data_IF_677657290437
#
_entry.id   IF_677657290437
#
_cell.length_a   1.000
_cell.length_b   1.000
_cell.length_c   1.000
_cell.angle_alpha   90.00
_cell.angle_beta   90.00
_cell.angle_gamma   90.00
#
_symmetry.space_group_name_H-M   'P 1'
#
loop_
_entity.id
_entity.type
_entity.pdbx_description
1 polymer ?
#
# COMPACT_ATOMS: atom_id res chain seq x y z
N UNK A 1 -2.31 -27.01 7.25
CA UNK A 1 -2.34 -25.85 6.04
C UNK A 1 -2.55 -24.89 7.03
N UNK A 2 -1.31 -23.12 6.80
CA UNK A 2 -1.18 -22.33 7.49
C UNK A 2 -2.11 -21.08 6.84
N UNK A 3 -2.43 -20.22 8.11
CA UNK A 3 -3.05 -18.75 7.54
C UNK A 3 -2.88 -17.99 8.25
N UNK A 4 -2.89 -17.06 8.19
CA UNK A 4 -2.60 -15.73 7.99
C UNK A 4 -3.47 -14.27 7.80
N UNK A 5 -4.72 -13.92 8.97
CA UNK A 5 -5.53 -13.55 8.87
C UNK A 5 -4.82 -11.96 9.23
N UNK A 6 -5.31 -11.19 8.16
CA UNK A 6 -4.87 -9.28 8.83
C UNK A 6 -6.49 -8.38 8.51
N UNK A 7 -6.56 -8.26 9.63
CA UNK A 7 -8.21 -7.26 9.32
C UNK A 7 -7.78 -5.97 9.00
N UNK A 8 -8.49 -5.60 8.00
CA UNK A 8 -8.32 -4.25 7.30
C UNK A 8 -9.41 -3.15 8.03
N UNK A 9 -9.76 -1.88 7.43
CA UNK A 9 -10.49 -0.97 6.67
C UNK A 9 -10.87 -1.19 5.42
N UNK A 10 -12.11 -1.59 4.58
CA UNK A 10 -11.66 -1.86 3.57
C UNK A 10 -12.35 -0.47 2.45
N UNK A 11 -12.33 0.58 3.74
CA UNK A 11 -12.39 1.70 2.62
C UNK A 11 -11.15 2.95 3.12
N UNK A 12 -9.98 2.16 3.45
CA UNK A 12 -8.69 2.78 3.33
C UNK A 12 -8.42 2.18 2.60
N UNK A 13 -7.62 2.39 1.31
CA UNK A 13 -6.95 2.07 -0.06
C UNK A 13 -5.52 1.41 0.59
N UNK A 14 -4.96 2.18 1.35
CA UNK A 14 -3.68 1.76 1.77
C UNK A 14 -3.62 0.83 2.07
N UNK A 15 -4.87 0.31 3.40
CA UNK A 15 -4.81 -0.87 4.04
C UNK A 15 -4.44 -1.78 2.91
N UNK A 16 -5.56 -2.01 1.60
CA UNK A 16 -6.42 -2.94 0.69
C UNK A 16 -4.82 -2.99 0.21
N UNK A 17 -4.01 -2.30 -0.34
CA UNK A 17 -2.41 -2.13 -0.64
C UNK A 17 -1.79 -2.72 0.04
N UNK A 18 -1.40 -2.43 1.17
CA UNK A 18 -0.39 -3.11 2.40
C UNK A 18 -0.73 -4.89 2.62
N UNK A 19 -2.20 -5.15 3.03
CA UNK A 19 -2.37 -6.62 2.54
C UNK A 19 -1.58 -6.98 1.04
N UNK A 20 -1.58 -6.24 -0.16
CA UNK A 20 -1.60 -7.00 -1.53
C UNK A 20 -0.13 -7.22 -1.44
N UNK A 21 0.94 -5.79 -0.69
CA UNK A 21 1.78 -5.99 -0.41
C UNK A 21 3.01 -7.16 0.71
N UNK A 22 1.90 -7.36 1.43
CA UNK A 22 2.42 -8.37 2.41
C UNK A 22 1.82 -10.03 1.93
N UNK A 23 1.16 -9.82 0.86
CA UNK A 23 0.90 -11.14 -0.25
C UNK A 23 2.25 -11.02 -0.93
N UNK A 24 2.56 -10.17 -1.65
CA UNK A 24 3.48 -10.48 -2.55
C UNK A 24 4.78 -10.79 -1.47
N UNK A 25 5.04 -10.33 -0.57
CA UNK A 25 6.41 -10.67 0.04
C UNK A 25 6.12 -12.29 0.85
N UNK A 26 5.36 -12.33 1.22
CA UNK A 26 4.87 -14.03 1.58
C UNK A 26 4.73 -14.88 0.11
N UNK A 27 4.40 -14.66 -0.61
CA UNK A 27 4.48 -15.17 -1.94
C UNK A 27 5.83 -15.51 -1.90
N UNK A 28 7.11 -14.73 -1.89
CA UNK A 28 8.87 -15.37 -2.13
C UNK A 28 8.97 -16.66 -1.56
N UNK A 29 8.22 -16.91 -0.27
CA UNK A 29 8.64 -18.03 0.31
C UNK A 29 7.86 -19.08 0.35
N UNK A 30 6.40 -18.75 0.12
CA UNK A 30 5.24 -19.41 -0.58
C UNK A 30 4.37 -19.44 -1.40
N UNK A 31 4.84 -19.54 -2.58
CA UNK A 31 4.40 -19.21 -4.04
C UNK A 31 3.10 -20.01 -4.26
N UNK A 32 2.65 -20.88 -3.51
CA UNK A 32 1.69 -21.60 -3.42
C UNK A 32 0.23 -20.36 -2.66
N UNK A 33 0.57 -20.32 -2.13
CA UNK A 33 -0.20 -18.93 -0.94
C UNK A 33 -1.23 -18.53 -1.73
N UNK A 34 -2.56 -18.49 -1.16
CA UNK A 34 -4.02 -17.94 -1.80
C UNK A 34 -4.28 -16.65 -0.69
N UNK A 35 -4.40 -15.69 -1.67
CA UNK A 35 -5.41 -14.32 -0.97
C UNK A 35 -6.82 -14.12 -0.93
N UNK A 36 -7.51 -14.62 0.39
CA UNK A 36 -8.92 -13.65 -0.18
C UNK A 36 -9.15 -12.48 0.68
N UNK A 37 -10.36 -11.85 0.65
CA UNK A 37 -10.94 -10.92 1.11
C UNK A 37 -12.55 -11.12 2.02
N UNK A 38 -12.63 -10.99 3.18
CA UNK A 38 -13.47 -11.46 4.16
C UNK A 38 -14.12 -10.18 4.19
N UNK A 39 -15.31 -9.50 3.97
CA UNK A 39 -16.06 -8.05 3.91
C UNK A 39 -16.94 -8.65 4.83
N UNK A 40 -16.92 -7.61 6.02
CA UNK A 40 -18.75 -7.57 6.71
C UNK A 40 -19.78 -7.01 5.80
N UNK A 41 -20.42 -8.27 6.09
CA UNK A 41 -22.08 -6.98 5.15
C UNK A 41 -22.76 -6.03 5.47
N UNK A 42 -22.61 -6.36 7.06
CA UNK A 42 -23.33 -5.65 8.42
C UNK A 42 -22.38 -4.55 8.96
N UNK A 43 -21.27 -4.64 8.70
CA UNK A 43 -20.09 -3.66 9.26
C UNK A 43 -19.20 -2.99 7.50
N UNK A 44 -19.80 -2.11 7.30
CA UNK A 44 -18.95 -1.61 5.88
C UNK A 44 -17.28 -1.28 6.15
N UNK A 45 -16.91 -0.91 7.41
CA UNK A 45 -15.91 -0.76 7.26
C UNK A 45 -14.90 -1.89 8.08
N UNK A 46 -15.58 -2.94 8.06
CA UNK A 46 -14.70 -4.25 8.88
C UNK A 46 -14.41 -5.51 7.25
N UNK A 47 -13.21 -5.53 7.32
CA UNK A 47 -13.24 -7.10 6.63
C UNK A 47 -11.53 -7.35 7.24
N UNK A 48 -11.14 -8.37 6.37
CA UNK A 48 -10.26 -9.33 6.53
C UNK A 48 -9.11 -9.79 5.30
N UNK A 49 -7.92 -9.67 5.03
CA UNK A 49 -7.63 -10.20 4.27
C UNK A 49 -6.76 -11.69 4.68
N UNK A 50 -7.03 -12.61 3.74
CA UNK A 50 -6.96 -13.84 4.77
C UNK A 50 -5.75 -14.69 3.43
N UNK A 51 -4.97 -15.10 3.85
CA UNK A 51 -3.57 -15.42 3.21
C UNK A 51 -3.06 -17.05 3.54
N UNK A 52 -4.08 -18.04 2.84
CA UNK A 52 -3.73 -19.71 3.47
C UNK A 52 -2.82 -19.92 1.91
N UNK A 53 -1.54 -20.79 2.71
CA UNK A 53 -0.88 -21.95 1.90
C UNK A 53 -0.31 -22.55 3.25
N UNK A 54 0.99 -23.91 2.75
CA UNK A 54 1.80 -24.62 3.25
C UNK A 54 3.03 -23.68 3.30
N UNK A 55 3.72 -23.87 4.43
CA UNK A 55 4.93 -23.06 4.38
C UNK A 55 5.10 -21.43 5.03
N UNK A 56 3.93 -20.92 4.94
CA UNK A 56 3.44 -19.61 5.17
C UNK A 56 4.19 -19.13 6.02
N UNK A 57 5.87 -18.31 5.91
CA UNK A 57 6.07 -17.28 6.85
C UNK A 57 6.19 -16.98 7.91
N UNK A 58 5.96 -16.74 8.87
CA UNK A 58 6.10 -16.20 10.08
C UNK A 58 6.02 -14.56 10.36
N UNK A 59 4.89 -13.94 10.54
CA UNK A 59 4.25 -12.62 10.35
C UNK A 59 5.38 -11.67 10.86
N UNK A 60 6.46 -12.04 11.54
CA UNK A 60 7.28 -11.42 12.84
C UNK A 60 8.60 -11.27 11.29
N UNK A 61 8.27 -12.27 11.00
CA UNK A 61 10.03 -12.05 10.29
C UNK A 61 9.38 -11.64 8.72
N UNK A 62 8.06 -11.36 8.18
CA UNK A 62 7.90 -10.56 7.13
C UNK A 62 7.79 -9.26 7.85
N UNK A 63 7.89 -8.54 8.41
CA UNK A 63 7.69 -7.08 9.26
C UNK A 63 9.49 -6.84 9.15
N UNK A 64 9.74 -7.86 9.74
CA UNK A 64 11.49 -7.93 10.47
C UNK A 64 12.22 -7.35 8.55
N UNK A 65 11.73 -8.20 8.03
CA UNK A 65 12.60 -8.30 6.14
C UNK A 65 11.70 -6.88 5.94
N UNK A 66 10.51 -6.52 6.32
CA UNK A 66 10.43 -4.80 5.87
C UNK A 66 10.88 -3.88 6.34
N UNK A 67 11.27 -3.39 7.71
CA UNK A 67 12.39 -2.81 8.52
C UNK A 67 13.45 -2.68 8.15
N UNK A 68 13.83 -4.20 8.29
CA UNK A 68 15.48 -3.70 7.35
C UNK A 68 15.37 -4.01 5.78
N UNK A 69 14.78 -3.49 5.10
CA UNK A 69 14.36 -3.07 3.47
C UNK A 69 15.46 -2.06 3.47
N UNK A 70 16.38 -2.45 2.35
CA UNK A 70 17.34 -1.82 2.14
C UNK A 70 17.26 -1.27 0.13
N UNK A 71 17.49 -0.17 0.18
CA UNK A 71 16.61 0.88 -1.31
C UNK A 71 18.08 1.27 -1.88
N UNK A 72 18.66 0.96 -3.03
CA UNK A 72 19.97 1.20 -4.07
C UNK A 72 19.11 2.24 -5.11
N UNK A 73 19.93 3.37 -5.20
CA UNK A 73 19.21 4.25 -6.07
C UNK A 73 20.58 4.67 -7.35
N UNK A 74 22.04 3.61 -7.23
CA UNK A 74 22.86 4.11 -8.06
C UNK A 74 22.86 4.05 -9.55
N UNK A 75 21.85 2.87 -9.99
CA UNK A 75 21.24 2.80 -11.24
C UNK A 75 20.66 4.17 -11.98
N UNK A 76 20.29 4.61 -11.32
CA UNK A 76 19.43 5.66 -11.77
C UNK A 76 19.76 7.58 -11.39
N UNK A 77 21.47 7.44 -10.61
CA UNK A 77 21.20 8.63 -10.04
C UNK A 77 21.87 9.40 -11.04
N UNK A 78 22.37 9.08 -12.14
CA UNK A 78 22.63 9.96 -13.51
C UNK A 78 21.52 10.59 -14.59
N UNK A 79 20.24 9.28 -14.28
CA UNK A 79 19.28 9.32 -15.41
C UNK A 79 18.14 10.17 -15.03
N UNK A 80 17.93 9.96 -13.89
CA UNK A 80 16.57 10.32 -13.37
C UNK A 80 16.63 11.29 -11.74
N UNK A 81 15.70 11.92 -12.05
CA UNK A 81 15.70 13.44 -10.81
C UNK A 81 15.64 12.39 -9.17
N UNK A 82 16.13 12.46 -8.52
CA UNK A 82 16.66 12.11 -6.95
C UNK A 82 14.76 12.12 -6.56
N UNK A 83 13.71 13.20 -6.81
CA UNK A 83 12.50 13.15 -6.24
C UNK A 83 11.78 12.12 -6.80
N UNK A 84 12.45 11.34 -7.84
CA UNK A 84 11.59 9.87 -8.50
C UNK A 84 11.95 8.88 -8.84
N UNK A 85 13.40 9.07 -8.48
CA UNK A 85 14.11 7.78 -9.06
C UNK A 85 13.65 6.80 -8.61
N UNK A 86 13.52 5.56 -9.23
CA UNK A 86 13.17 4.54 -9.14
C UNK A 86 14.10 3.82 -7.95
N UNK A 87 13.40 2.79 -6.71
CA UNK A 87 14.28 2.32 -5.71
C UNK A 87 14.25 0.83 -6.09
N UNK A 88 15.45 0.21 -5.78
CA UNK A 88 15.73 -0.99 -5.87
C UNK A 88 15.66 -1.57 -4.57
N UNK A 89 14.81 -2.04 -4.59
CA UNK A 89 13.99 -2.15 -2.66
C UNK A 89 14.73 -3.96 -2.28
N UNK A 90 15.99 -4.19 -1.78
CA UNK A 90 16.05 -5.10 -1.30
C UNK A 90 15.37 -5.34 0.12
N UNK A 91 14.75 -6.73 0.17
CA UNK A 91 13.61 -6.89 1.39
C UNK A 91 13.76 -8.69 1.83
N UNK A 92 14.59 -8.96 2.84
CA UNK A 92 14.85 -10.33 2.78
C UNK A 92 16.10 -10.96 1.97
N UNK A 93 15.87 -12.23 1.11
CA UNK A 93 16.47 -12.62 0.10
C UNK A 93 16.22 -12.15 -1.28
N UNK A 94 14.75 -11.12 -1.34
CA UNK A 94 14.41 -11.10 -2.77
C UNK A 94 14.57 -9.33 -3.16
N UNK A 95 15.15 -9.00 -4.22
CA UNK A 95 15.05 -7.58 -4.71
C UNK A 95 13.49 -7.74 -5.61
N UNK A 96 13.14 -5.88 -5.45
CA UNK A 96 11.98 -5.39 -6.33
C UNK A 96 12.41 -4.13 -6.72
N UNK A 97 12.25 -3.59 -8.17
CA UNK A 97 12.44 -2.33 -8.33
C UNK A 97 10.72 -1.87 -8.42
N UNK A 98 10.96 -0.70 -7.27
CA UNK A 98 9.69 0.17 -7.20
C UNK A 98 9.73 1.42 -7.92
N UNK A 99 8.86 1.28 -9.06
CA UNK A 99 8.42 2.70 -10.09
C UNK A 99 7.35 2.93 -9.94
N UNK A 100 6.36 2.88 -9.56
CA UNK A 100 4.75 2.78 -9.70
C UNK A 100 4.51 4.22 -9.81
N UNK A 101 5.73 5.40 -9.24
CA UNK A 101 5.57 6.40 -9.38
C UNK A 101 5.70 7.07 -10.54
N UNK A 102 6.26 6.27 -11.33
CA UNK A 102 6.76 6.94 -13.17
C UNK A 102 5.50 5.98 -14.00
N UNK A 103 5.56 6.87 -15.18
CA UNK A 103 4.60 6.32 -16.26
C UNK A 103 5.85 5.17 -16.97
N UNK A 104 5.17 4.24 -18.09
CA UNK A 104 5.89 3.15 -18.31
C UNK A 104 7.22 3.21 -19.07
N UNK A 105 7.65 4.85 -19.61
CA UNK A 105 8.36 5.40 -19.85
C UNK A 105 9.56 6.29 -19.33
N UNK A 106 9.27 6.35 -17.97
CA UNK A 106 9.82 6.87 -17.13
C UNK A 106 9.98 8.60 -17.34
N UNK A 107 9.31 9.18 -18.25
CA UNK A 107 8.73 10.46 -18.84
C UNK A 107 7.87 11.26 -18.15
N UNK A 108 7.25 10.85 -17.08
CA UNK A 108 6.55 11.41 -15.91
C UNK A 108 5.90 10.83 -15.41
N UNK A 109 5.65 11.70 -13.81
CA UNK A 109 5.40 10.78 -12.78
C UNK A 109 3.58 10.48 -12.57
N UNK A 110 3.27 9.35 -12.55
CA UNK A 110 1.57 8.79 -12.68
C UNK A 110 0.74 9.68 -11.42
N UNK A 111 -0.44 9.71 -11.41
CA UNK A 111 -1.35 10.73 -10.51
C UNK A 111 -1.04 9.95 -9.17
N UNK A 112 -0.32 8.83 -9.11
CA UNK A 112 -0.26 8.00 -8.02
C UNK A 112 0.85 8.70 -6.68
N UNK A 113 1.52 9.75 -7.52
CA UNK A 113 2.88 10.25 -6.70
C UNK A 113 2.05 10.96 -5.69
N UNK A 114 2.59 10.88 -4.78
CA UNK A 114 1.70 11.79 -3.57
C UNK A 114 2.53 12.75 -2.70
N UNK A 115 4.14 12.72 -2.57
CA UNK A 115 4.93 13.05 -2.45
C UNK A 115 5.38 14.52 -3.33
N UNK A 116 6.16 15.79 -2.84
CA UNK A 116 6.24 16.90 -3.40
C UNK A 116 7.58 18.04 -2.98
N UNK A 117 7.86 18.65 -3.21
CA UNK A 117 8.97 19.36 -2.60
C UNK A 117 10.13 18.96 -1.72
N UNK A 118 10.77 18.45 -1.42
CA UNK A 118 12.55 18.34 -0.90
C UNK A 118 12.22 16.98 -0.76
N UNK A 119 10.91 16.20 -1.04
CA UNK A 119 10.95 14.89 -0.34
C UNK A 119 11.69 14.07 -1.42
N UNK A 120 12.29 13.29 -1.08
CA UNK A 120 13.34 12.46 -2.52
C UNK A 120 12.61 10.80 -1.90
N UNK A 121 12.72 10.08 -2.81
CA UNK A 121 12.65 8.54 -2.70
C UNK A 121 13.69 7.93 -2.19
N UNK A 122 15.09 8.10 -2.17
CA UNK A 122 15.61 7.71 -0.90
C UNK A 122 14.99 7.96 0.52
N UNK A 123 14.85 9.49 0.69
CA UNK A 123 14.79 9.67 2.17
C UNK A 123 13.39 9.11 2.82
N UNK A 124 12.13 8.89 1.65
CA UNK A 124 11.23 7.72 2.23
C UNK A 124 11.69 6.54 3.00
N UNK A 125 12.35 6.30 2.10
CA UNK A 125 12.92 4.64 2.48
C UNK A 125 13.85 4.76 3.37
N UNK A 126 15.03 5.50 4.00
CA UNK A 126 15.22 5.71 4.70
C UNK A 126 15.17 6.14 5.96
N UNK A 127 13.77 6.63 5.73
CA UNK A 127 13.20 6.83 7.01
C UNK A 127 12.06 6.02 7.79
N UNK A 128 11.01 5.65 6.74
CA UNK A 128 9.76 4.73 6.78
C UNK A 128 10.35 3.15 7.38
N UNK A 129 11.10 2.72 6.77
CA UNK A 129 11.16 1.18 7.18
C UNK A 129 11.62 1.06 8.93
N UNK A 130 12.22 1.86 8.82
CA UNK A 130 12.97 1.56 10.61
C UNK A 130 12.16 1.44 11.49
N UNK A 131 10.84 2.23 11.28
CA UNK A 131 10.14 3.14 11.88
C UNK A 131 8.61 1.79 12.24
N UNK A 132 8.98 0.44 11.38
CA UNK A 132 7.88 -0.39 11.82
C UNK A 132 8.51 -1.20 12.39
N UNK A 133 6.72 -1.45 13.55
CA UNK A 133 6.89 -2.34 14.80
C UNK A 133 6.65 -4.17 14.24
N UNK A 134 7.87 -4.80 14.75
CA UNK A 134 7.85 -6.20 14.51
C UNK A 134 7.07 -7.26 15.19
N UNK A 135 6.97 -6.32 16.53
CA UNK A 135 6.28 -7.03 17.59
C UNK A 135 4.44 -7.34 17.58
N UNK A 136 3.99 -6.24 16.70
CA UNK A 136 2.84 -5.58 16.37
C UNK A 136 2.17 -7.07 16.01
N UNK A 137 1.18 -7.38 16.85
CA UNK A 137 0.24 -8.76 16.44
C UNK A 137 -0.69 -8.61 14.90
N UNK A 138 -0.90 -9.68 14.10
CA UNK A 138 -1.86 -9.34 13.09
C UNK A 138 -3.09 -8.12 13.55
N UNK A 139 -3.55 -8.20 14.71
CA UNK A 139 -4.93 -7.37 14.37
C UNK A 139 -4.83 -5.97 14.84
N UNK A 140 -3.29 -5.46 15.31
CA UNK A 140 -2.96 -4.34 15.35
C UNK A 140 -2.14 -3.59 14.24
N UNK A 141 -1.87 -4.67 13.39
CA UNK A 141 -0.73 -4.27 12.34
C UNK A 141 -0.81 -3.00 11.88
N UNK A 142 -2.50 -2.89 11.13
CA UNK A 142 -2.59 -1.18 10.75
C UNK A 142 -3.23 -0.40 11.82
N UNK A 143 -2.58 -0.46 12.49
CA UNK A 143 -3.47 0.88 13.96
C UNK A 143 -2.19 1.08 14.29
N UNK A 144 -0.96 -0.04 14.26
CA UNK A 144 1.19 0.80 14.63
C UNK A 144 1.00 1.81 14.19
N UNK A 145 1.30 3.55 14.61
CA UNK A 145 1.76 4.29 14.10
C UNK A 145 2.65 4.93 14.96
N UNK A 146 3.68 5.99 14.19
CA UNK A 146 4.39 6.88 14.30
C UNK A 146 4.51 8.11 14.45
N UNK A 147 4.96 9.04 14.98
CA UNK A 147 5.35 10.38 14.76
C UNK A 147 6.12 10.81 13.76
N UNK A 148 6.30 11.26 12.45
CA UNK A 148 6.95 11.41 11.77
C UNK A 148 6.67 12.42 10.72
N UNK A 149 7.49 12.65 9.43
CA UNK A 149 6.96 13.79 8.63
C UNK A 149 7.09 13.08 7.52
N UNK A 150 7.90 11.82 7.01
CA UNK A 150 8.07 10.69 6.06
C UNK A 150 6.45 10.39 5.74
N UNK A 151 6.43 10.05 4.77
CA UNK A 151 5.23 9.13 4.17
C UNK A 151 5.14 9.46 2.60
N UNK A 152 4.30 8.27 1.91
CA UNK A 152 4.05 8.15 0.52
C UNK A 152 3.17 8.96 0.34
N UNK A 153 2.04 8.94 1.61
CA UNK A 153 0.98 9.46 1.14
C UNK A 153 -0.23 9.08 0.84
N UNK A 154 -0.17 7.37 0.84
CA UNK A 154 -1.13 6.75 0.45
C UNK A 154 -2.22 6.36 2.10
N UNK A 155 -1.90 6.45 3.09
CA UNK A 155 -3.01 6.48 3.85
C UNK A 155 -3.66 7.58 4.38
N UNK A 156 -5.04 7.80 4.19
CA UNK A 156 -5.80 9.06 4.12
C UNK A 156 -5.79 9.14 5.46
N UNK A 157 -5.56 8.52 6.92
CA UNK A 157 -5.75 8.68 8.05
C UNK A 157 -4.66 9.91 8.11
N UNK A 158 -3.47 9.95 7.41
CA UNK A 158 -2.22 10.59 7.98
C UNK A 158 -2.48 11.84 7.03
N UNK A 159 -3.58 12.34 6.40
CA UNK A 159 -4.06 13.43 6.11
C UNK A 159 -4.82 14.17 6.91
N UNK A 160 -5.82 12.95 7.42
CA UNK A 160 -6.80 13.98 8.32
C UNK A 160 -6.63 14.74 9.94
N UNK A 161 -5.12 13.87 10.25
CA UNK A 161 -4.53 14.81 11.89
C UNK A 161 -3.42 16.02 11.17
N UNK A 162 -3.26 16.51 9.98
CA UNK A 162 -2.55 17.36 9.15
C UNK A 162 -3.73 18.62 8.64
N UNK A 163 -4.82 18.18 8.74
CA UNK A 163 -5.92 19.18 8.39
C UNK A 163 -6.83 19.86 9.57
N UNK A 164 -6.81 19.01 11.02
CA UNK A 164 -6.94 19.71 12.23
C UNK A 164 -6.35 20.87 12.17
N UNK A 165 -4.66 20.89 11.85
CA UNK A 165 -3.62 21.83 12.26
C UNK A 165 -4.29 23.15 11.40
N UNK A 166 -4.71 23.43 10.18
CA UNK A 166 -5.31 24.45 9.65
C UNK A 166 -3.85 25.26 9.21
N UNK A 167 -3.27 24.93 8.55
CA UNK A 167 -1.97 25.77 8.66
C UNK A 167 -0.66 24.21 8.37
N UNK A 168 0.19 24.66 6.80
CA UNK A 168 1.66 24.54 6.78
C UNK A 168 2.09 23.41 7.68
N UNK A 169 2.11 22.21 8.68
CA UNK A 169 3.24 21.50 9.35
C UNK A 169 4.08 21.70 9.46
N UNK A 170 5.02 22.16 8.14
CA UNK A 170 6.61 22.35 7.73
C UNK A 170 7.13 23.60 8.39
N UNK A 171 5.94 24.59 8.89
CA UNK A 171 6.00 26.10 9.34
C UNK A 171 6.56 25.93 10.80
N UNK A 172 6.39 24.65 11.60
CA UNK A 172 5.88 24.92 13.12
C UNK A 172 6.67 23.33 13.42
N UNK A 173 7.53 22.63 11.92
CA UNK A 173 8.20 21.45 12.54
C UNK A 173 7.25 20.14 13.09
N UNK A 174 6.25 20.18 13.39
CA UNK A 174 5.34 19.22 13.87
C UNK A 174 4.99 17.61 13.07
N UNK A 175 5.26 17.09 13.31
CA UNK A 175 5.49 15.48 13.33
C UNK A 175 3.99 14.83 12.87
N UNK A 176 3.65 14.23 11.44
CA UNK A 176 2.49 13.87 11.38
C UNK A 176 2.40 12.13 11.99
N UNK A 177 0.78 11.59 12.33
CA UNK A 177 0.64 10.15 12.65
C UNK A 177 0.93 9.54 11.64
N UNK A 178 2.10 8.72 11.04
CA UNK A 178 1.85 7.91 9.75
C UNK A 178 2.23 6.43 10.32
N UNK A 179 1.55 5.54 9.56
CA UNK A 179 1.45 3.87 10.07
C UNK A 179 2.52 3.62 8.87
N UNK A 180 4.07 3.40 9.44
CA UNK A 180 5.23 2.39 8.52
C UNK A 180 5.24 1.84 7.67
N UNK A 181 3.80 0.95 8.54
CA UNK A 181 3.94 -0.55 7.98
C UNK A 181 3.10 -0.86 6.72
N UNK A 182 1.90 0.76 6.74
CA UNK A 182 1.37 0.48 5.86
C UNK A 182 1.38 1.31 4.24
N UNK A 183 2.25 2.66 4.58
CA UNK A 183 3.07 3.22 3.49
C UNK A 183 4.13 2.24 3.05
N UNK A 184 4.84 1.28 3.48
CA UNK A 184 6.20 0.28 2.97
C UNK A 184 5.50 -0.93 2.20
N UNK A 185 4.37 -1.31 2.81
CA UNK A 185 3.79 -2.63 2.24
C UNK A 185 2.43 -1.74 0.97
N UNK A 186 2.05 -0.85 1.43
CA UNK A 186 1.27 -0.28 0.43
C UNK A 186 2.00 -0.06 -0.72
N UNK A 187 3.56 0.49 -0.71
CA UNK A 187 4.33 0.92 -1.40
C UNK A 187 4.82 -0.67 -2.46
N UNK A 188 5.02 -1.03 -1.96
CA UNK A 188 5.32 -3.02 -2.36
C UNK A 188 4.01 -3.47 -2.84
N UNK A 189 3.04 -3.19 -2.70
CA UNK A 189 1.49 -3.70 -3.08
C UNK A 189 1.47 -2.75 -3.99
N UNK A 190 1.81 -1.42 -4.43
CA UNK A 190 1.18 -0.80 -5.39
C UNK A 190 2.19 -1.58 -6.50
N UNK A 191 3.44 -2.25 -6.73
CA UNK A 191 4.53 -2.28 -7.41
C UNK A 191 3.39 -3.66 -8.70
N UNK A 192 2.72 -4.63 -7.74
CA UNK A 192 2.36 -5.44 -8.57
C UNK A 192 0.70 -5.54 -8.97
N UNK A 193 0.16 -4.87 -8.15
CA UNK A 193 -1.63 -4.58 -7.90
C UNK A 193 -1.48 -2.93 -8.38
N UNK A 194 -0.99 -2.73 -9.71
CA UNK A 194 -1.17 -1.40 -10.14
C UNK A 194 -2.15 -0.87 -10.61
N UNK A 195 -2.66 0.02 -9.67
CA UNK A 195 -4.57 0.77 -9.71
C UNK A 195 -4.40 1.71 -10.77
N UNK A 196 -5.19 1.92 -11.92
CA UNK A 196 -5.11 2.61 -12.76
C UNK A 196 -5.67 3.86 -12.19
N UNK A 197 -4.55 5.36 -12.01
CA UNK A 197 -5.21 6.38 -11.86
C UNK A 197 -5.68 7.63 -12.86
N UNK A 198 -5.55 6.80 -14.11
CA UNK A 198 -5.53 7.60 -15.10
C UNK A 198 -7.03 7.55 -15.38
N UNK A 199 -8.10 7.38 -14.83
CA UNK A 199 -9.50 7.32 -15.40
C UNK A 199 -10.07 8.30 -14.56
N UNK A 200 -11.20 8.96 -14.68
CA UNK A 200 -11.64 10.23 -14.39
C UNK A 200 -13.07 9.71 -13.78
N UNK A 201 -13.21 8.78 -13.20
CA UNK A 201 -14.45 8.23 -12.16
C UNK A 201 -13.95 7.81 -11.27
N UNK A 202 -12.17 8.16 -10.88
CA UNK A 202 -11.75 7.67 -9.76
C UNK A 202 -10.85 6.81 -9.70
N UNK A 203 -9.83 6.31 -8.46
CA UNK A 203 -9.36 5.05 -8.53
C UNK A 203 -10.36 4.06 -8.28
N UNK A 204 -10.22 2.33 -8.74
CA UNK A 204 -10.65 1.53 -8.16
C UNK A 204 -9.98 0.89 -8.10
N UNK A 205 -10.42 -0.36 -6.73
CA UNK A 205 -10.39 -1.45 -6.32
C UNK A 205 -11.24 -2.62 -5.81
N UNK A 206 -10.93 -4.28 -6.29
CA UNK A 206 -11.56 -5.05 -5.64
C UNK A 206 -11.19 -5.81 -4.48
N UNK A 207 -12.03 -6.21 -3.49
CA UNK A 207 -12.04 -7.01 -2.44
C UNK A 207 -12.71 -8.32 -3.37
N UNK A 208 -12.26 -9.41 -3.49
CA UNK A 208 -12.84 -10.51 -3.56
C UNK A 208 -12.83 -11.99 -2.53
N UNK A 209 -13.33 -12.42 -2.58
CA UNK A 209 -13.51 -13.70 -1.82
C UNK A 209 -13.42 -15.05 -2.39
N UNK A 210 -13.33 -14.91 -3.27
CA UNK A 210 -12.48 -15.97 -3.59
C UNK A 210 -10.65 -16.58 -3.02
N UNK A 211 -10.33 -17.74 -3.00
CA UNK A 211 -9.24 -17.62 -2.61
C UNK A 211 -8.18 -17.55 -3.88
N UNK A 212 -6.95 -16.59 -4.41
CA UNK A 212 -6.23 -16.23 -5.62
C UNK A 212 -5.17 -16.64 -5.54
N UNK A 213 -4.12 -17.21 -6.63
CA UNK A 213 -2.58 -17.41 -6.08
C UNK A 213 -2.36 -15.54 -6.94
N UNK A 214 -1.10 -15.55 -6.42
CA UNK A 214 -0.47 -14.06 -6.74
C UNK A 214 -0.99 -13.67 -8.17
N UNK A 215 -0.43 -14.06 -9.27
CA UNK A 215 -0.89 -13.46 -10.63
C UNK A 215 -2.56 -13.21 -11.16
N UNK A 216 -3.02 -13.50 -10.30
CA UNK A 216 -4.78 -13.71 -10.42
C UNK A 216 -5.23 -12.38 -9.67
N UNK A 217 -4.85 -12.38 -8.43
CA UNK A 217 -5.15 -11.86 -7.25
C UNK A 217 -4.38 -10.00 -8.01
N UNK A 218 -3.42 -10.05 -8.36
CA UNK A 218 -2.92 -8.85 -9.19
C UNK A 218 -4.01 -8.29 -10.27
N UNK A 219 -4.43 -9.47 -10.81
CA UNK A 219 -5.31 -8.87 -11.81
C UNK A 219 -6.81 -8.59 -11.55
N UNK A 220 -6.95 -9.25 -10.32
CA UNK A 220 -8.65 -9.06 -9.59
C UNK A 220 -8.62 -7.87 -8.79
N UNK A 221 -7.62 -7.42 -8.46
CA UNK A 221 -7.79 -6.40 -7.32
C UNK A 221 -8.15 -4.65 -8.38
N UNK A 222 -7.61 -4.83 -9.55
CA UNK A 222 -7.55 -3.95 -11.20
C UNK A 222 -8.67 -3.76 -11.81
N UNK A 223 -9.13 -5.20 -12.03
CA UNK A 223 -10.06 -5.30 -13.05
C UNK A 223 -11.36 -6.43 -12.45
N UNK A 224 -12.02 -5.47 -13.10
CA UNK A 224 -13.69 -6.58 -12.87
C UNK A 224 -13.65 -7.68 -14.12
N UNK A 225 -13.93 -8.91 -13.77
CA UNK A 225 -14.43 -10.00 -14.78
C UNK A 225 -15.32 -10.98 -14.31
N UNK A 226 -16.28 -11.42 -15.19
CA UNK A 226 -17.30 -11.51 -14.78
C UNK A 226 -17.25 -13.23 -13.96
N UNK A 227 -18.23 -13.72 -13.41
CA UNK A 227 -18.44 -14.94 -12.67
C UNK A 227 -17.26 -14.89 -11.09
N UNK A 228 -16.66 -13.43 -10.55
CA UNK A 228 -15.67 -13.35 -9.55
C UNK A 228 -16.85 -12.72 -8.48
N UNK A 229 -17.14 -12.95 -7.06
CA UNK A 229 -17.75 -12.33 -5.79
C UNK A 229 -16.60 -11.67 -5.72
N UNK A 230 -17.12 -10.27 -5.38
CA UNK A 230 -16.59 -9.24 -4.99
C UNK A 230 -17.08 -7.87 -4.37
N UNK A 231 -16.44 -6.92 -3.97
CA UNK A 231 -17.26 -5.87 -3.49
C UNK A 231 -15.79 -4.84 -4.38
N UNK A 232 -16.43 -3.98 -4.48
CA UNK A 232 -16.05 -2.59 -5.24
C UNK A 232 -15.50 -1.01 -4.74
N UNK A 233 -14.82 -0.94 -4.64
CA UNK A 233 -14.69 0.60 -3.70
C UNK A 233 -13.81 1.38 -4.72
N UNK A 234 -13.94 2.77 -4.23
CA UNK A 234 -13.94 4.04 -5.39
C UNK A 234 -13.01 4.92 -4.41
N UNK A 235 -11.70 5.44 -4.61
CA UNK A 235 -11.15 6.25 -3.74
C UNK A 235 -10.78 7.47 -4.96
N UNK A 236 -10.29 8.94 -4.53
CA UNK A 236 -9.61 9.83 -5.23
C UNK A 236 -8.57 10.11 -4.50
N UNK A 237 -7.40 10.71 -5.31
CA UNK A 237 -6.43 11.78 -4.51
C UNK A 237 -6.03 13.08 -4.91
N UNK A 238 -6.98 13.85 -3.66
CA UNK A 238 -6.78 14.58 -3.21
C UNK A 238 -5.86 15.80 -3.42
N UNK A 239 -5.58 16.70 -3.13
CA UNK A 239 -4.67 18.02 -2.89
C UNK A 239 -4.70 18.41 -1.68
N UNK A 240 -3.56 19.05 -1.00
CA UNK A 240 -3.57 20.07 0.24
C UNK A 240 -2.61 21.27 -0.22
N UNK A 241 -3.22 22.06 0.02
CA UNK A 241 -2.03 23.52 -0.71
C UNK A 241 -2.01 23.12 -2.44
N UNK A 242 -0.31 23.66 -2.92
CA UNK A 242 -0.01 23.80 -3.92
C UNK A 242 0.37 22.57 -4.69
N UNK A 243 1.14 21.39 -3.82
CA UNK A 243 1.28 20.59 -4.41
C UNK A 243 1.47 18.85 -3.26
N UNK A 244 0.98 18.68 -2.22
CA UNK A 244 0.77 17.44 -1.66
C UNK A 244 -0.21 17.15 -2.16
N UNK A 245 -0.39 15.67 -2.24
CA UNK A 245 -1.32 15.02 -2.39
C UNK A 245 -1.56 14.08 -1.41
N UNK A 246 -2.46 13.04 -1.48
CA UNK A 246 -2.93 12.30 -0.53
C UNK A 246 -4.07 11.73 -1.35
N UNK A 247 -3.87 9.48 -0.84
CA UNK A 247 -5.47 9.24 -1.26
C UNK A 247 -6.76 9.61 0.00
N UNK A 248 -7.68 9.62 -0.61
CA UNK A 248 -8.86 9.52 0.11
C UNK A 248 -9.42 8.49 0.63
N UNK A 249 -10.32 8.11 1.99
CA UNK A 249 -10.91 7.26 2.37
C UNK A 249 -12.20 6.97 0.91
N UNK A 250 -11.79 5.58 0.25
CA UNK A 250 -12.79 4.89 -0.72
C UNK A 250 -14.09 5.55 -0.13
N UNK A 251 -15.04 5.25 -1.15
CA UNK A 251 -16.48 4.83 -1.30
C UNK A 251 -16.79 2.90 -1.81
N UNK A 252 -17.97 3.09 -0.79
CA UNK A 252 -18.19 1.45 -1.63
C UNK A 252 -18.73 1.86 -2.90
N UNK A 253 -19.02 0.85 -3.91
CA UNK A 253 -19.63 1.49 -4.60
C UNK A 253 -20.77 0.02 -5.51
N UNK A 254 -19.87 -1.11 -4.97
CA UNK A 254 -21.40 -2.18 -5.64
C UNK A 254 -20.39 -3.50 -4.76
N UNK A 255 -21.16 -4.60 -4.85
CA UNK A 255 -21.18 -5.68 -4.75
C UNK A 255 -21.56 -6.88 -5.08
N UNK A 256 -20.98 -7.54 -6.05
CA UNK A 256 -21.23 -8.59 -7.24
C UNK A 256 -21.02 -10.09 -6.52
N UNK A 257 -22.32 -10.90 -6.39
CA UNK A 257 -22.08 -11.97 -5.88
C UNK A 257 -22.77 -13.23 -6.73
N UNK A 258 -22.06 -14.18 -7.05
CA UNK A 258 -22.56 -15.16 -7.53
C UNK A 258 -23.31 -16.05 -7.51
N UNK A 259 -24.06 -16.29 -6.54
CA UNK A 259 -24.90 -17.67 -5.95
C UNK A 259 -25.94 -18.17 -7.10
#
# INVERSE_FOLDING_TARGET
MGELRIPLDPLNPAQFLACCGLFEAVNWDAPEALLRFEADPATPRRAAAVITGSGLPDLRGVLQAARDAAADFSEYEETVEKSVRPARLRMGTRELVLDWWLDEFYERTTNLKCWAGQVTTQKLFDELPPQISVETPPEELFSASTLTKSKFGMDPRSAWNALDFGFSPNEQGKDSKTYPIVEVLGAIGLQGFRLDARRREGIRYFLWSEPMPLLVARTAAVAAWDGLPRCRYEFDIAKRGQSYKYFTLARFAERKSYY
#
